data_IF_587163330784
#
_entry.id   IF_587163330784
#
_cell.length_a   1.000
_cell.length_b   1.000
_cell.length_c   1.000
_cell.angle_alpha   90.00
_cell.angle_beta   90.00
_cell.angle_gamma   90.00
#
_symmetry.space_group_name_H-M   'P 1'
#
loop_
_entity.id
_entity.type
_entity.pdbx_description
1 polymer ?
#
# COMPACT_ATOMS: atom_id res chain seq x y z
N UNK A 1 -21.57 -2.87 -11.24
CA UNK A 1 -20.81 -2.62 -10.03
C UNK A 1 -20.52 -1.45 -9.88
N UNK A 2 -20.92 -0.67 -10.17
CA UNK A 2 -20.97 1.08 -9.78
C UNK A 2 -21.87 1.64 -9.06
N UNK A 3 -22.24 1.26 -8.86
CA UNK A 3 -23.99 1.71 -7.59
C UNK A 3 -24.08 1.64 -6.24
N UNK A 4 -22.91 1.23 -5.23
CA UNK A 4 -23.11 0.35 -4.19
C UNK A 4 -22.14 1.83 -3.10
N UNK A 5 -21.54 2.15 -3.97
CA UNK A 5 -20.54 3.35 -3.45
C UNK A 5 -20.78 4.69 -2.87
N UNK A 6 -22.34 5.25 -3.28
CA UNK A 6 -22.58 6.26 -3.24
C UNK A 6 -23.24 6.23 -1.79
N UNK A 7 -24.11 5.32 -1.53
CA UNK A 7 -24.39 5.47 0.04
C UNK A 7 -23.94 5.50 1.41
N UNK A 8 -22.95 5.23 1.27
CA UNK A 8 -22.38 5.22 2.47
C UNK A 8 -21.92 6.55 3.04
N UNK A 9 -21.27 7.21 1.68
CA UNK A 9 -20.87 8.79 2.60
C UNK A 9 -21.98 9.68 2.83
N UNK A 10 -23.31 9.48 3.12
CA UNK A 10 -23.89 10.15 3.40
C UNK A 10 -24.56 10.30 5.02
N UNK A 11 -24.21 8.61 5.39
CA UNK A 11 -24.94 8.64 6.71
C UNK A 11 -24.11 9.18 7.86
N UNK A 12 -22.42 9.43 7.64
CA UNK A 12 -21.80 9.77 8.48
C UNK A 12 -21.19 11.35 8.65
N UNK A 13 -22.20 11.52 8.25
CA UNK A 13 -22.22 13.59 8.57
C UNK A 13 -23.48 13.98 9.09
N UNK A 14 -24.68 13.19 9.86
CA UNK A 14 -25.53 13.86 10.52
C UNK A 14 -25.09 12.77 11.93
N UNK A 15 -24.47 13.51 12.91
CA UNK A 15 -24.19 13.36 13.96
C UNK A 15 -23.89 14.18 15.13
N UNK A 16 -24.83 15.16 15.45
CA UNK A 16 -24.35 16.27 16.75
C UNK A 16 -23.72 17.49 16.71
N UNK A 17 -24.65 18.38 16.65
CA UNK A 17 -24.74 19.97 17.51
C UNK A 17 -26.24 19.41 18.63
N UNK A 18 -25.56 19.19 19.69
CA UNK A 18 -26.84 18.89 21.12
C UNK A 18 -26.38 20.99 21.35
N UNK A 19 -26.59 21.37 21.08
CA UNK A 19 -26.93 23.00 21.86
C UNK A 19 -27.91 22.76 23.18
N UNK A 20 -27.16 22.81 23.98
CA UNK A 20 -27.55 23.10 25.04
C UNK A 20 -27.78 25.01 26.10
N UNK A 21 -28.79 25.36 25.83
CA UNK A 21 -29.61 26.64 26.02
C UNK A 21 -29.92 26.81 27.51
N UNK A 22 -28.18 27.46 27.91
CA UNK A 22 -28.77 27.39 29.75
C UNK A 22 -29.95 28.73 29.97
N UNK A 23 -30.89 28.67 30.56
CA UNK A 23 -31.87 29.86 30.99
C UNK A 23 -30.91 30.26 32.43
N UNK A 24 -30.62 31.60 32.25
CA UNK A 24 -29.80 32.45 33.04
C UNK A 24 -30.90 32.73 34.26
N UNK A 25 -31.39 32.29 35.43
CA UNK A 25 -31.61 32.98 36.62
C UNK A 25 -31.22 34.04 37.35
N UNK A 26 -31.41 35.10 37.52
CA UNK A 26 -30.89 36.20 37.65
C UNK A 26 -31.25 36.12 39.70
N UNK A 27 -30.23 36.06 40.67
CA UNK A 27 -30.98 36.11 41.83
C UNK A 27 -29.46 36.56 42.57
N UNK A 28 -29.90 38.21 43.66
CA UNK A 28 -29.10 38.86 44.07
C UNK A 28 -27.98 38.19 45.79
N UNK A 29 -27.07 38.06 45.81
CA UNK A 29 -26.47 37.69 46.95
C UNK A 29 -25.39 36.88 46.63
N UNK A 30 -24.16 37.87 47.47
CA UNK A 30 -23.34 37.84 47.85
C UNK A 30 -22.35 36.64 47.29
N UNK A 31 -20.92 37.27 47.02
CA UNK A 31 -19.61 36.73 46.21
C UNK A 31 -19.14 35.35 46.36
N UNK A 32 -19.49 34.47 45.90
CA UNK A 32 -18.44 33.45 45.81
C UNK A 32 -17.99 32.97 44.46
N UNK A 33 -16.85 33.10 44.40
CA UNK A 33 -16.32 33.01 42.90
C UNK A 33 -15.85 31.79 42.83
N UNK A 34 -17.13 31.00 42.12
CA UNK A 34 -17.40 29.76 41.88
C UNK A 34 -15.95 29.74 40.72
N UNK A 35 -14.11 29.46 40.75
CA UNK A 35 -13.83 29.11 39.52
C UNK A 35 -14.37 27.79 39.04
N UNK A 36 -15.25 27.85 37.45
CA UNK A 36 -15.56 26.86 36.66
C UNK A 36 -14.06 26.37 35.83
N UNK A 37 -14.06 25.54 36.25
CA UNK A 37 -12.82 24.58 35.68
C UNK A 37 -13.55 24.08 34.56
N UNK A 38 -13.65 24.54 33.31
CA UNK A 38 -14.02 24.08 32.26
C UNK A 38 -12.91 22.87 32.07
N UNK A 39 -13.34 21.31 32.30
CA UNK A 39 -12.95 20.43 31.85
C UNK A 39 -12.84 20.06 30.94
N UNK A 40 -11.81 20.69 30.20
CA UNK A 40 -11.70 20.51 28.12
C UNK A 40 -11.72 18.58 28.01
N UNK A 41 -13.00 18.18 28.11
CA UNK A 41 -13.23 16.93 27.48
C UNK A 41 -12.23 16.85 26.45
N UNK A 42 -11.07 16.14 26.36
CA UNK A 42 -10.32 15.73 25.46
C UNK A 42 -11.45 14.74 24.53
N UNK A 43 -11.81 15.37 23.70
CA UNK A 43 -12.71 14.35 22.43
C UNK A 43 -11.63 12.69 22.19
N UNK A 44 -12.27 12.07 22.43
CA UNK A 44 -11.61 10.77 22.66
C UNK A 44 -11.48 10.14 21.16
N UNK A 45 -10.90 9.85 20.48
CA UNK A 45 -11.29 9.05 19.20
C UNK A 45 -12.59 8.54 19.09
N UNK A 46 -13.29 8.45 18.18
CA UNK A 46 -13.61 7.36 18.45
C UNK A 46 -13.31 5.55 18.43
N UNK A 47 -13.96 5.09 18.85
CA UNK A 47 -13.47 3.57 19.47
C UNK A 47 -13.76 2.49 18.49
N UNK A 48 -12.16 2.23 17.52
CA UNK A 48 -12.70 1.25 16.37
C UNK A 48 -13.60 -0.11 16.51
N UNK A 49 -14.66 -0.47 15.77
CA UNK A 49 -15.59 -1.18 15.75
C UNK A 49 -15.03 -2.82 15.63
N UNK A 50 -15.46 -2.97 16.33
CA UNK A 50 -14.34 -4.61 16.40
C UNK A 50 -15.47 -5.91 15.95
N UNK A 51 -15.13 -5.89 14.81
CA UNK A 51 -16.25 -7.75 14.90
C UNK A 51 -16.07 -8.90 15.58
N UNK A 52 -16.57 -9.44 14.65
CA UNK A 52 -15.98 -11.43 15.38
C UNK A 52 -16.59 -12.14 13.15
N UNK A 53 -14.96 -11.78 12.50
CA UNK A 53 -15.30 -12.27 11.64
C UNK A 53 -14.80 -14.05 11.34
N UNK A 54 -14.64 -14.73 12.29
CA UNK A 54 -14.74 -15.91 12.62
C UNK A 54 -12.64 -16.37 12.60
N UNK A 55 -12.95 -17.31 12.66
CA UNK A 55 -11.68 -17.97 12.76
C UNK A 55 -10.27 -17.77 11.73
N UNK A 56 -9.43 -16.85 12.31
CA UNK A 56 -8.21 -17.00 11.02
C UNK A 56 -7.83 -18.45 10.28
N UNK A 57 -7.88 -18.20 9.22
CA UNK A 57 -7.55 -19.20 8.12
C UNK A 57 -5.88 -19.63 8.73
N UNK A 58 -5.81 -20.99 8.54
CA UNK A 58 -4.26 -21.61 8.42
C UNK A 58 -3.56 -21.37 7.81
N UNK A 59 -2.04 -21.07 7.61
CA UNK A 59 -0.62 -20.23 6.67
C UNK A 59 0.09 -21.65 6.01
N UNK A 60 -0.75 -22.64 6.08
CA UNK A 60 -0.19 -23.96 5.67
C UNK A 60 -0.01 -23.87 4.14
N UNK A 61 -0.77 -23.48 3.35
CA UNK A 61 -0.61 -22.92 1.85
C UNK A 61 0.78 -22.45 1.24
N UNK A 62 1.90 -21.80 2.19
CA UNK A 62 3.02 -21.02 1.94
C UNK A 62 3.76 -22.14 1.43
N UNK A 63 4.40 -21.89 0.24
CA UNK A 63 5.89 -22.68 -0.33
C UNK A 63 7.15 -22.36 0.35
N UNK A 64 7.30 -21.37 1.40
CA UNK A 64 8.26 -21.05 1.88
C UNK A 64 8.37 -19.89 2.85
N UNK A 65 9.29 -19.50 3.78
CA UNK A 65 9.17 -18.47 4.70
C UNK A 65 10.43 -17.84 4.65
N UNK A 66 10.36 -16.45 4.65
CA UNK A 66 11.37 -15.62 4.77
C UNK A 66 11.31 -15.18 6.33
N UNK A 67 12.44 -14.66 6.89
CA UNK A 67 12.42 -13.91 8.04
C UNK A 67 12.20 -14.29 9.55
N UNK A 68 11.88 -15.75 9.14
CA UNK A 68 11.18 -16.83 10.38
C UNK A 68 11.04 -18.26 10.04
N UNK A 69 11.08 -19.52 10.89
CA UNK A 69 10.66 -21.07 10.15
C UNK A 69 9.05 -21.00 10.12
N UNK A 70 8.20 -21.59 9.32
CA UNK A 70 7.17 -21.35 9.18
C UNK A 70 6.10 -21.56 10.27
N UNK A 71 5.03 -20.62 10.31
CA UNK A 71 4.04 -20.03 11.31
C UNK A 71 2.90 -20.82 10.87
N UNK A 72 2.06 -21.35 12.59
CA UNK A 72 0.81 -21.85 11.91
C UNK A 72 -0.22 -21.32 13.60
N UNK A 73 -1.37 -21.43 13.02
CA UNK A 73 -2.51 -20.57 14.03
C UNK A 73 -2.15 -21.26 15.77
N UNK A 74 -1.83 -22.52 15.95
CA UNK A 74 -1.21 -22.93 17.10
C UNK A 74 -0.03 -22.17 17.83
N UNK A 75 0.95 -21.68 17.01
CA UNK A 75 2.21 -20.89 17.55
C UNK A 75 1.59 -19.32 17.56
N UNK A 76 0.86 -18.85 17.30
CA UNK A 76 0.00 -17.44 17.49
C UNK A 76 -0.69 -17.24 18.55
N UNK A 77 -1.15 -18.24 19.23
CA UNK A 77 -2.14 -18.27 20.16
C UNK A 77 -1.61 -17.90 21.01
N UNK A 78 -2.53 -16.46 21.52
CA UNK A 78 -1.89 -15.70 22.52
C UNK A 78 -1.78 -14.36 22.12
N UNK A 79 -1.33 -14.56 20.73
CA UNK A 79 -0.57 -13.34 20.37
C UNK A 79 -1.67 -12.52 19.56
N UNK A 80 -1.67 -11.50 19.55
CA UNK A 80 -2.38 -10.28 18.50
C UNK A 80 -1.63 -10.66 17.23
N UNK A 81 -1.98 -10.39 15.90
CA UNK A 81 -1.88 -11.02 14.61
C UNK A 81 -2.22 -9.79 13.87
N UNK A 82 -1.18 -9.67 12.90
CA UNK A 82 -1.10 -8.50 11.72
C UNK A 82 -1.13 -9.33 10.45
N UNK A 83 -2.50 -9.81 10.15
CA UNK A 83 -1.86 -10.94 8.11
C UNK A 83 -1.99 -9.54 7.54
N UNK A 84 -0.60 -9.39 6.35
CA UNK A 84 -0.57 -8.08 5.31
C UNK A 84 -0.59 -8.51 4.41
N UNK A 85 -1.67 -8.72 3.44
CA UNK A 85 -1.55 -9.20 1.87
C UNK A 85 -0.84 -8.31 0.88
N UNK A 86 0.36 -8.96 0.75
CA UNK A 86 1.17 -7.33 -0.56
C UNK A 86 1.55 -8.14 -1.32
N UNK A 87 2.10 -7.71 -2.54
CA UNK A 87 2.92 -7.46 -3.44
C UNK A 87 4.08 -6.92 -3.53
N UNK A 88 5.54 -7.19 -4.12
CA UNK A 88 6.12 -5.74 -4.17
C UNK A 88 6.41 -4.74 -5.30
N UNK A 89 5.69 -5.23 -6.17
CA UNK A 89 5.85 -4.34 -7.60
C UNK A 89 4.26 -3.58 -7.54
N UNK A 90 3.15 -3.46 -6.33
CA UNK A 90 1.98 -3.17 -6.14
C UNK A 90 2.70 -2.13 -5.33
N UNK A 91 2.41 -0.59 -6.02
CA UNK A 91 2.76 0.95 -4.92
C UNK A 91 1.80 0.80 -4.22
N UNK A 92 0.15 0.53 -4.01
CA UNK A 92 -0.36 -0.02 -2.67
C UNK A 92 0.10 -0.48 -1.91
N UNK A 93 0.96 -1.41 -2.36
CA UNK A 93 1.15 -2.84 -1.36
C UNK A 93 2.44 -1.65 -0.56
N UNK A 94 3.39 -0.89 -0.85
CA UNK A 94 4.57 0.03 -0.88
C UNK A 94 4.14 1.12 0.32
N UNK A 95 3.43 1.61 0.07
CA UNK A 95 3.24 3.11 0.95
C UNK A 95 2.62 2.56 2.22
N UNK A 96 1.84 1.05 2.32
CA UNK A 96 1.44 0.86 4.31
C UNK A 96 2.67 0.10 4.74
N UNK A 97 3.97 -0.28 4.19
CA UNK A 97 5.00 -1.07 4.65
C UNK A 97 5.65 -0.25 5.84
N UNK A 98 6.04 1.43 5.51
CA UNK A 98 6.44 1.95 6.75
C UNK A 98 5.33 1.76 8.02
N UNK A 99 4.17 1.92 7.96
CA UNK A 99 3.25 1.71 9.05
C UNK A 99 3.56 0.24 9.76
N UNK A 100 3.28 -0.33 8.64
CA UNK A 100 3.57 -2.00 8.78
C UNK A 100 5.19 -2.20 9.69
N UNK A 101 6.19 -2.01 9.20
CA UNK A 101 7.57 -2.15 9.45
C UNK A 101 7.45 -1.20 11.34
N UNK A 102 6.97 -0.41 11.44
CA UNK A 102 6.94 0.63 12.74
C UNK A 102 6.01 0.34 13.81
N UNK A 103 4.35 -0.70 13.40
CA UNK A 103 3.79 -1.00 14.39
C UNK A 103 4.53 -2.43 14.35
N UNK A 104 5.27 -3.32 14.02
CA UNK A 104 5.55 -5.25 14.05
C UNK A 104 7.42 -4.17 15.26
N UNK A 105 7.71 -3.13 14.95
CA UNK A 105 9.21 -2.72 15.92
C UNK A 105 8.26 -2.01 17.25
N UNK A 106 6.90 -1.66 17.34
CA UNK A 106 6.53 -0.66 18.44
C UNK A 106 6.05 -1.34 19.49
N UNK A 107 5.10 -2.50 19.01
CA UNK A 107 4.19 -3.25 19.85
C UNK A 107 4.59 -4.80 19.32
N UNK A 108 6.23 -4.96 19.35
CA UNK A 108 7.08 -6.47 19.51
C UNK A 108 6.95 -6.59 20.81
N UNK A 109 7.44 -6.14 21.83
CA UNK A 109 7.40 -6.74 23.37
C UNK A 109 5.78 -7.01 23.98
N UNK A 110 5.09 -6.63 23.21
CA UNK A 110 3.35 -5.93 23.55
C UNK A 110 3.05 -7.66 23.31
N UNK A 111 3.45 -8.43 22.51
CA UNK A 111 2.59 -9.47 21.92
C UNK A 111 1.99 -9.62 20.16
N UNK A 112 2.49 -8.20 19.95
CA UNK A 112 1.72 -8.15 18.25
C UNK A 112 2.59 -9.01 17.62
N UNK A 113 2.70 -9.65 16.48
CA UNK A 113 3.00 -10.35 15.04
C UNK A 113 2.56 -9.64 13.95
N UNK A 114 3.56 -9.30 13.16
CA UNK A 114 2.99 -9.38 12.14
C UNK A 114 3.62 -10.13 10.94
N UNK A 115 2.54 -10.72 9.99
CA UNK A 115 3.25 -11.49 9.32
C UNK A 115 2.56 -10.64 7.52
N UNK A 116 3.76 -10.67 6.52
CA UNK A 116 3.58 -10.25 5.12
C UNK A 116 2.70 -11.75 4.55
N UNK A 117 2.15 -11.90 3.79
CA UNK A 117 1.76 -12.96 3.31
C UNK A 117 1.86 -12.41 1.20
N UNK A 118 3.24 -12.89 0.99
CA UNK A 118 3.88 -12.07 -0.39
C UNK A 118 2.93 -13.24 -1.92
N UNK A 119 1.41 -12.83 -1.78
CA UNK A 119 1.08 -13.43 -3.11
C UNK A 119 0.99 -12.49 -4.38
N UNK A 120 1.67 -13.16 -5.21
CA UNK A 120 1.78 -12.39 -6.66
C UNK A 120 0.45 -12.34 -7.55
N UNK A 121 0.87 -11.38 -8.27
CA UNK A 121 -0.34 -10.67 -9.11
C UNK A 121 0.20 -10.83 -10.11
N UNK A 122 1.70 -11.21 -10.49
CA UNK A 122 2.33 -11.80 -11.70
C UNK A 122 3.33 -12.51 -11.96
N UNK A 123 3.43 -13.21 -13.11
CA UNK A 123 3.82 -14.56 -13.62
C UNK A 123 5.73 -14.86 -12.41
N UNK A 124 6.25 -13.33 -12.85
CA UNK A 124 7.86 -13.18 -12.15
C UNK A 124 7.61 -12.78 -10.85
N UNK A 125 6.25 -12.57 -10.20
CA UNK A 125 6.19 -12.51 -8.57
C UNK A 125 6.30 -14.00 -8.16
N UNK A 126 5.45 -15.01 -8.90
CA UNK A 126 5.82 -16.21 -8.50
C UNK A 126 7.23 -16.90 -8.08
N UNK A 127 8.09 -15.96 -8.39
CA UNK A 127 9.99 -16.79 -8.11
C UNK A 127 10.26 -16.26 -6.76
N UNK A 128 10.81 -17.69 -5.54
CA UNK A 128 10.85 -16.79 -4.30
C UNK A 128 12.21 -16.00 -4.33
N UNK A 129 12.86 -16.48 -5.52
CA UNK A 129 14.02 -15.38 -5.19
C UNK A 129 14.00 -14.11 -5.48
N UNK A 130 12.66 -13.92 -6.41
CA UNK A 130 12.54 -12.47 -6.57
C UNK A 130 11.67 -11.66 -5.22
N UNK A 131 11.16 -13.14 -4.82
CA UNK A 131 10.17 -12.19 -3.36
C UNK A 131 11.81 -11.77 -2.01
N UNK A 132 12.47 -12.96 -2.06
CA UNK A 132 13.70 -12.50 -1.33
C UNK A 132 14.45 -11.19 -0.94
N UNK A 133 14.75 -11.13 -2.64
CA UNK A 133 15.33 -10.17 -3.24
C UNK A 133 14.61 -9.04 -2.66
N UNK A 134 13.35 -8.64 -2.86
CA UNK A 134 12.49 -7.73 -2.39
C UNK A 134 12.47 -7.27 -1.36
N UNK A 135 12.46 -8.48 -0.41
CA UNK A 135 12.26 -8.23 0.98
C UNK A 135 13.14 -7.65 1.76
N UNK A 136 14.30 -8.02 1.15
CA UNK A 136 16.00 -7.50 1.66
C UNK A 136 15.87 -5.98 0.92
N UNK A 137 15.45 -5.75 -0.26
CA UNK A 137 15.81 -4.53 -0.67
C UNK A 137 14.79 -3.26 0.01
N UNK A 138 13.32 -3.90 0.27
CA UNK A 138 12.63 -3.03 0.95
C UNK A 138 12.64 -2.76 2.66
N UNK A 139 14.05 -3.78 3.13
CA UNK A 139 13.80 -4.24 4.89
C UNK A 139 12.82 -4.42 4.99
N UNK A 140 12.15 -5.68 4.95
CA UNK A 140 11.02 -6.01 5.40
C UNK A 140 11.96 -7.05 6.69
N UNK A 141 11.61 -7.27 7.81
CA UNK A 141 12.18 -7.68 9.02
C UNK A 141 11.40 -8.85 9.69
N UNK A 142 10.13 -8.55 9.17
CA UNK A 142 9.12 -9.19 9.65
C UNK A 142 8.74 -10.32 9.21
N UNK A 143 8.11 -11.85 9.67
CA UNK A 143 8.07 -12.98 8.80
C UNK A 143 7.20 -12.91 7.77
N UNK A 144 7.73 -13.54 6.38
CA UNK A 144 7.36 -13.62 5.46
C UNK A 144 6.59 -15.00 4.58
N UNK A 145 5.67 -15.12 4.52
CA UNK A 145 4.96 -16.44 3.56
C UNK A 145 4.93 -16.48 2.46
N UNK A 146 5.48 -17.31 1.84
CA UNK A 146 5.97 -16.95 0.07
C UNK A 146 4.18 -17.43 -0.04
N UNK A 147 3.31 -17.27 -0.50
CA UNK A 147 2.15 -17.64 -1.01
C UNK A 147 2.24 -17.46 -2.73
N UNK A 148 2.74 -18.12 -3.67
CA UNK A 148 2.78 -18.10 -4.82
C UNK A 148 1.85 -19.23 -5.58
N UNK A 149 1.06 -20.11 -4.83
CA UNK A 149 0.08 -20.66 -5.22
C UNK A 149 -1.32 -20.13 -4.66
N UNK A 150 -1.25 -18.89 -4.21
CA UNK A 150 -2.63 -18.08 -3.73
C UNK A 150 -3.40 -18.78 -2.73
N UNK A 151 -3.07 -19.96 -2.29
CA UNK A 151 -3.66 -20.92 -1.11
C UNK A 151 -4.15 -19.62 -0.02
N UNK A 152 -3.23 -19.45 0.72
CA UNK A 152 -3.28 -17.97 1.53
C UNK A 152 -4.83 -17.50 1.68
N UNK A 153 -4.24 -16.60 0.14
CA UNK A 153 -5.45 -15.59 -0.51
C UNK A 153 -6.80 -16.04 -0.33
N UNK A 154 -6.66 -17.64 -0.49
CA UNK A 154 -7.99 -17.97 -0.91
C UNK A 154 -8.43 -18.39 0.34
N UNK A 155 -7.70 -18.90 1.29
CA UNK A 155 -8.35 -19.26 2.38
C UNK A 155 -9.26 -18.04 3.02
N UNK A 156 -8.60 -16.48 3.03
CA UNK A 156 -8.99 -15.70 3.48
C UNK A 156 -10.26 -15.14 2.36
N UNK A 157 -10.41 -15.43 1.31
CA UNK A 157 -11.57 -14.68 1.05
C UNK A 157 -11.03 -13.28 0.46
N UNK A 158 -9.49 -12.89 -0.05
CA UNK A 158 -8.78 -12.39 0.12
C UNK A 158 -8.92 -11.45 -1.46
N UNK A 159 -9.58 -10.20 -1.55
CA UNK A 159 -9.90 -9.36 -2.83
C UNK A 159 -9.16 -8.29 -3.33
N UNK A 160 -8.43 -8.27 -2.29
CA UNK A 160 -7.16 -6.91 -2.91
C UNK A 160 -5.71 -6.96 -2.67
N UNK A 161 -5.12 -6.06 -2.81
CA UNK A 161 -3.42 -5.59 -2.56
C UNK A 161 -3.56 -4.11 -2.51
N UNK A 162 -3.01 -3.65 -1.08
CA UNK A 162 -2.71 -5.18 -0.22
C UNK A 162 -4.10 -4.75 0.81
N UNK A 163 -4.18 -5.77 1.89
CA UNK A 163 -4.87 -6.15 2.06
C UNK A 163 -4.78 -6.73 4.23
N UNK A 164 -5.17 -5.66 5.15
CA UNK A 164 -4.80 -6.39 6.41
C UNK A 164 -6.00 -6.73 6.99
N UNK A 165 -5.85 -7.81 7.87
CA UNK A 165 -6.53 -8.64 8.55
C UNK A 165 -6.18 -8.47 10.17
N UNK A 166 -6.90 -7.82 11.35
CA UNK A 166 -6.50 -8.49 12.75
C UNK A 166 -7.24 -8.66 13.42
N UNK A 167 -6.16 -10.03 13.97
CA UNK A 167 -6.22 -11.22 14.49
C UNK A 167 -6.49 -10.95 15.99
N UNK A 168 -6.55 -11.56 17.09
CA UNK A 168 -7.02 -11.42 18.52
C UNK A 168 -6.33 -12.91 18.94
N UNK A 169 -5.51 -12.85 20.39
CA UNK A 169 -5.08 -13.80 20.81
C UNK A 169 -5.77 -14.96 20.78
N UNK A 170 -6.85 -14.95 20.83
CA UNK A 170 -7.85 -16.40 20.38
C UNK A 170 -8.07 -16.84 18.82
N UNK A 171 -6.87 -15.97 17.93
CA UNK A 171 -7.11 -16.76 16.63
C UNK A 171 -8.04 -16.44 15.80
N UNK A 172 -8.98 -15.19 16.50
CA UNK A 172 -10.37 -14.80 15.68
C UNK A 172 -9.93 -13.28 14.71
N UNK A 173 -10.34 -13.09 13.97
CA UNK A 173 -10.31 -12.21 12.65
C UNK A 173 -11.12 -11.20 13.43
N UNK A 174 -11.27 -10.04 13.62
CA UNK A 174 -11.36 -8.96 14.43
C UNK A 174 -11.94 -7.70 13.96
N UNK A 175 -11.54 -7.40 12.86
CA UNK A 175 -11.22 -6.51 11.50
C UNK A 175 -10.48 -6.45 10.01
N UNK A 176 -10.78 -6.33 9.23
CA UNK A 176 -9.91 -6.22 8.05
C UNK A 176 -10.35 -4.54 7.50
N UNK A 177 -9.43 -4.69 6.43
CA UNK A 177 -9.18 -3.65 5.48
C UNK A 177 -8.63 -4.02 4.14
N UNK A 178 -9.35 -3.35 3.13
CA UNK A 178 -8.98 -3.61 1.83
C UNK A 178 -8.51 -1.93 1.31
N UNK A 179 -7.11 -2.23 0.85
CA UNK A 179 -6.73 -1.29 0.19
C UNK A 179 -5.47 -0.38 1.15
N UNK A 180 -5.23 0.72 0.65
CA UNK A 180 -4.22 1.52 1.69
C UNK A 180 -4.94 2.55 1.93
N UNK A 181 -4.29 3.21 3.24
CA UNK A 181 -4.92 4.48 4.04
C UNK A 181 -5.22 3.54 5.41
N UNK A 182 -6.06 4.75 6.09
CA UNK A 182 -6.70 4.66 7.47
C UNK A 182 -5.65 4.03 8.59
N UNK A 183 -4.31 4.30 8.44
CA UNK A 183 -3.21 3.42 8.99
C UNK A 183 -3.82 4.38 10.64
N UNK A 184 -4.17 5.29 10.99
CA UNK A 184 -4.53 5.78 12.57
C UNK A 184 -5.66 4.57 13.01
N UNK A 185 -7.04 4.23 12.33
CA UNK A 185 -7.73 3.29 12.66
C UNK A 185 -7.19 1.93 13.07
N UNK A 186 -6.44 1.63 11.67
CA UNK A 186 -5.63 0.14 12.04
C UNK A 186 -4.86 0.05 13.49
N UNK A 187 -4.14 1.09 13.46
CA UNK A 187 -3.36 1.28 14.63
C UNK A 187 -3.92 1.14 15.78
N UNK A 188 -5.51 1.87 16.02
CA UNK A 188 -6.24 1.44 17.05
C UNK A 188 -6.64 0.71 17.47
N UNK A 189 -7.14 -0.30 16.43
CA UNK A 189 -7.60 -1.89 16.40
C UNK A 189 -6.62 -2.80 17.04
N UNK A 190 -5.03 -2.44 16.88
CA UNK A 190 -3.99 -3.03 17.27
C UNK A 190 -3.98 -3.08 18.97
N UNK A 191 -4.06 -1.64 19.09
CA UNK A 191 -3.74 -1.37 20.19
C UNK A 191 -5.25 -2.08 21.24
N UNK A 192 -6.42 -1.72 20.86
CA UNK A 192 -8.05 -2.80 21.17
C UNK A 192 -7.72 -4.12 21.70
N UNK A 193 -6.90 -5.07 20.73
CA UNK A 193 -6.73 -5.80 21.11
C UNK A 193 -5.67 -6.47 21.84
N UNK A 194 -4.40 -5.52 21.75
CA UNK A 194 -3.81 -6.09 22.95
C UNK A 194 -4.16 -6.11 24.16
N UNK A 195 -4.97 -4.30 24.52
CA UNK A 195 -5.56 -4.32 25.43
C UNK A 195 -6.67 -5.40 26.13
N UNK A 196 -7.32 -5.86 24.87
CA UNK A 196 -8.18 -6.96 24.96
C UNK A 196 -7.29 -8.25 25.49
N UNK A 197 -6.22 -8.63 25.42
CA UNK A 197 -4.79 -9.62 25.41
C UNK A 197 -4.07 -9.22 27.05
N UNK A 198 -4.52 -8.16 28.04
CA UNK A 198 -4.46 -7.49 29.27
C UNK A 198 -3.01 -6.63 28.92
N UNK A 199 -2.82 -6.66 27.71
CA UNK A 199 -1.52 -5.63 27.76
C UNK A 199 -1.79 -3.95 28.51
N UNK A 200 -1.00 -3.49 29.45
CA UNK A 200 -1.38 -2.52 29.96
C UNK A 200 0.16 -1.72 29.12
N UNK A 201 -0.09 -0.13 29.56
CA UNK A 201 1.15 0.98 29.84
C UNK A 201 1.06 1.22 27.93
N UNK A 202 0.29 0.69 27.46
CA UNK A 202 0.88 0.97 25.33
C UNK A 202 0.93 2.74 25.74
N UNK A 203 1.39 3.11 25.18
CA UNK A 203 1.59 4.43 25.05
C UNK A 203 0.62 5.20 23.74
N UNK A 204 0.17 6.30 24.25
CA UNK A 204 -1.19 7.27 23.54
C UNK A 204 -0.63 7.58 22.19
N UNK A 205 -1.90 7.30 21.47
CA UNK A 205 -1.27 8.18 19.91
C UNK A 205 -1.11 6.93 18.68
N UNK A 206 -1.28 7.57 18.12
CA UNK A 206 -0.81 6.80 16.39
C UNK A 206 0.57 7.06 15.80
N UNK A 207 0.65 6.12 15.22
CA UNK A 207 2.04 6.42 14.41
C UNK A 207 1.76 7.45 13.20
N UNK A 208 2.49 8.31 13.02
CA UNK A 208 2.22 9.08 11.80
C UNK A 208 3.87 9.91 11.44
N UNK A 209 3.70 9.02 9.62
CA UNK A 209 4.76 9.02 9.08
C UNK A 209 4.84 10.02 7.72
N UNK A 210 5.77 10.76 7.51
CA UNK A 210 5.72 11.22 6.28
C UNK A 210 7.27 10.11 5.44
N UNK A 211 5.89 9.39 4.58
CA UNK A 211 6.35 8.57 3.40
C UNK A 211 7.43 9.65 2.10
N UNK A 212 8.67 9.12 1.75
CA UNK A 212 9.00 9.60 0.70
C UNK A 212 9.28 8.53 -0.41
N UNK A 213 9.37 8.62 -1.87
CA UNK A 213 9.75 7.90 -2.34
C UNK A 213 8.38 7.58 -2.64
N UNK A 214 8.51 6.11 -3.31
CA UNK A 214 7.60 4.92 -3.50
C UNK A 214 6.80 4.76 -2.21
N UNK A 215 7.03 5.45 -1.12
CA UNK A 215 6.22 4.87 -0.01
C UNK A 215 5.59 6.43 0.63
N UNK A 216 5.50 7.40 -0.06
CA UNK A 216 4.65 8.74 -0.38
C UNK A 216 3.09 8.14 0.27
N UNK A 217 2.46 9.41 0.92
CA UNK A 217 1.17 9.23 0.70
C UNK A 217 0.10 9.56 -0.66
N UNK A 218 -0.24 9.07 -1.06
CA UNK A 218 -1.42 9.27 -2.35
C UNK A 218 -1.77 10.95 -2.46
N UNK A 219 -1.83 11.46 -3.26
CA UNK A 219 -2.69 12.96 -3.33
C UNK A 219 -4.56 12.56 -4.18
N UNK A 220 -5.20 11.63 -3.50
CA UNK A 220 -6.52 11.58 -4.31
C UNK A 220 -7.29 12.60 -4.74
N UNK A 221 -7.09 13.78 -4.09
CA UNK A 221 -7.62 14.98 -4.73
C UNK A 221 -7.41 15.27 -6.50
N UNK A 222 -6.18 14.87 -6.28
CA UNK A 222 -5.37 15.55 -7.54
C UNK A 222 -5.14 14.17 -8.71
N UNK A 223 -5.60 12.85 -9.10
CA UNK A 223 -5.57 12.08 -9.20
C UNK A 223 -6.11 12.03 -10.83
N UNK A 224 -5.56 11.99 -11.72
CA UNK A 224 -6.03 12.00 -13.16
C UNK A 224 -5.51 10.87 -14.29
N UNK A 225 -4.42 10.66 -14.11
CA UNK A 225 -4.02 9.28 -14.35
C UNK A 225 -4.30 8.05 -13.55
N UNK A 226 -4.66 7.10 -14.11
CA UNK A 226 -4.89 5.72 -13.99
C UNK A 226 -3.84 4.86 -13.88
N UNK A 227 -3.83 3.56 -13.08
CA UNK A 227 -3.16 2.34 -13.75
C UNK A 227 -2.79 2.17 -15.08
N UNK A 228 -1.70 2.29 -15.52
CA UNK A 228 -0.79 1.69 -16.77
C UNK A 228 -0.04 0.51 -16.52
N UNK A 229 -0.95 -0.39 -17.54
CA UNK A 229 0.12 -1.92 -17.71
C UNK A 229 1.01 -1.29 -19.04
N UNK A 230 2.17 -2.49 -18.87
CA UNK A 230 2.92 -2.27 -20.41
C UNK A 230 3.06 -3.40 -21.01
N UNK A 231 2.56 -4.62 -20.59
CA UNK A 231 2.05 -5.82 -21.41
C UNK A 231 0.87 -5.89 -21.85
N UNK A 232 1.36 -6.43 -22.90
CA UNK A 232 -0.10 -6.48 -24.19
C UNK A 232 -1.48 -6.82 -23.95
N UNK A 233 -1.21 -7.76 -22.63
CA UNK A 233 -2.93 -8.27 -21.94
C UNK A 233 -3.85 -6.80 -21.70
N UNK A 234 -3.28 -6.33 -20.85
CA UNK A 234 -3.49 -5.15 -20.34
C UNK A 234 -2.98 -3.76 -20.68
N UNK A 235 -2.21 -3.58 -21.39
CA UNK A 235 -1.68 -2.67 -21.93
C UNK A 235 -3.06 -1.66 -22.94
N UNK A 236 -3.16 -0.64 -22.57
CA UNK A 236 -4.00 1.03 -22.97
C UNK A 236 -3.07 2.08 -23.38
N UNK A 237 -3.95 2.85 -24.29
CA UNK A 237 -3.05 4.06 -24.88
C UNK A 237 -1.86 3.85 -25.19
N UNK A 238 -1.38 2.96 -25.68
CA UNK A 238 -0.21 2.63 -26.44
C UNK A 238 0.46 3.30 -27.92
N UNK A 239 1.56 4.00 -28.04
CA UNK A 239 1.03 5.12 -29.18
C UNK A 239 3.17 4.67 -29.36
N UNK A 240 3.52 4.28 -29.43
CA UNK A 240 5.08 4.78 -30.63
C UNK A 240 3.78 3.94 -32.01
N UNK A 241 4.81 4.51 -33.23
CA UNK A 241 4.32 3.98 -34.72
C UNK A 241 4.20 2.68 -35.11
N UNK A 242 4.72 2.22 -34.62
CA UNK A 242 4.81 0.08 -34.94
C UNK A 242 4.17 -0.30 -33.99
N UNK A 243 3.36 -1.07 -34.48
CA UNK A 243 2.46 -1.95 -34.44
C UNK A 243 3.02 -3.43 -33.40
N UNK A 244 2.64 -3.54 -32.35
CA UNK A 244 3.45 -4.53 -31.37
C UNK A 244 3.35 -5.56 -31.89
N UNK A 245 4.20 -6.67 -32.26
CA UNK A 245 5.07 -8.06 -32.30
C UNK A 245 4.33 -8.40 -30.97
N UNK A 246 3.77 -9.51 -30.95
CA UNK A 246 3.64 -10.26 -29.36
C UNK A 246 5.03 -11.25 -29.30
N UNK A 247 5.56 -10.82 -28.07
CA UNK A 247 6.60 -12.24 -27.63
C UNK A 247 7.31 -11.95 -28.69
N UNK A 248 8.24 -11.10 -29.45
CA UNK A 248 8.99 -11.27 -29.78
C UNK A 248 9.85 -9.71 -29.88
N UNK A 249 11.52 -9.70 -30.13
CA UNK A 249 11.99 -8.83 -30.35
C UNK A 249 11.44 -7.49 -31.53
N UNK A 250 11.31 -6.44 -30.91
CA UNK A 250 10.98 -5.40 -31.88
C UNK A 250 11.84 -4.02 -31.51
N UNK A 251 12.21 -3.28 -32.55
CA UNK A 251 12.61 -1.69 -32.48
C UNK A 251 11.58 -0.75 -32.21
N UNK A 252 11.28 0.04 -31.77
CA UNK A 252 10.25 0.88 -31.12
C UNK A 252 11.00 2.18 -31.43
N UNK A 253 10.32 3.26 -31.93
CA UNK A 253 10.45 4.61 -31.84
C UNK A 253 9.73 5.26 -31.08
N UNK A 254 10.09 6.39 -30.72
CA UNK A 254 9.56 7.35 -29.33
C UNK A 254 8.37 8.18 -30.12
N UNK A 255 7.05 7.93 -29.49
CA UNK A 255 5.75 8.85 -30.21
C UNK A 255 6.35 10.49 -30.25
N UNK A 256 6.12 11.03 -31.16
CA UNK A 256 6.14 12.23 -31.50
C UNK A 256 5.50 13.51 -30.43
N UNK A 257 4.71 13.09 -30.03
CA UNK A 257 3.37 13.84 -29.31
C UNK A 257 3.05 12.57 -28.76
N UNK A 258 2.41 12.97 -27.30
CA UNK A 258 1.59 12.38 -26.23
C UNK A 258 0.30 12.70 -25.81
N UNK A 259 -0.36 12.39 -26.01
CA UNK A 259 -1.30 12.67 -25.21
C UNK A 259 -1.63 12.16 -23.77
N UNK A 260 -2.62 12.66 -22.67
CA UNK A 260 -2.23 12.58 -21.29
C UNK A 260 -2.95 11.20 -21.19
N UNK A 261 -2.34 10.39 -20.21
CA UNK A 261 -2.07 8.84 -20.17
C UNK A 261 -1.85 8.35 -21.51
N UNK A 262 -1.11 8.41 -22.20
CA UNK A 262 -0.53 7.59 -23.34
C UNK A 262 1.13 7.41 -23.02
N UNK A 263 1.46 6.45 -23.56
CA UNK A 263 2.76 5.93 -23.64
C UNK A 263 3.20 5.51 -24.95
N UNK A 264 4.71 5.31 -24.90
CA UNK A 264 5.31 4.52 -26.00
C UNK A 264 6.73 3.93 -25.33
N UNK A 265 7.48 3.42 -26.23
CA UNK A 265 8.68 2.44 -25.97
C UNK A 265 9.38 3.10 -27.72
N UNK A 266 11.30 2.80 -26.99
CA UNK A 266 12.06 3.67 -27.54
C UNK A 266 13.27 3.00 -27.40
N UNK A 267 13.55 1.86 -28.52
CA UNK A 267 14.52 0.90 -28.81
C UNK A 267 14.38 -0.39 -28.66
N UNK A 268 15.29 -1.36 -28.42
CA UNK A 268 14.70 -2.46 -28.70
C UNK A 268 13.82 -3.41 -27.35
N UNK A 269 13.06 -4.01 -28.13
CA UNK A 269 12.07 -4.20 -26.22
C UNK A 269 11.07 -5.77 -26.93
N UNK A 270 11.17 -6.56 -26.53
CA UNK A 270 10.15 -7.76 -26.31
C UNK A 270 9.02 -7.70 -25.43
N UNK A 271 7.71 -7.13 -26.13
CA UNK A 271 6.78 -6.79 -25.37
C UNK A 271 5.50 -8.36 -25.29
N UNK A 272 6.00 -8.47 -23.89
CA UNK A 272 5.38 -9.88 -23.75
C UNK A 272 3.75 -9.86 -22.56
N UNK A 273 3.12 -10.79 -23.05
CA UNK A 273 1.82 -10.79 -21.98
C UNK A 273 1.59 -9.43 -20.87
N UNK A 274 2.55 -9.76 -19.97
CA UNK A 274 2.79 -9.24 -18.40
C UNK A 274 3.67 -7.78 -18.48
N UNK A 275 4.49 -7.61 -19.27
CA UNK A 275 5.67 -7.36 -19.28
C UNK A 275 6.00 -6.83 -20.55
N UNK A 276 7.10 -5.09 -20.71
CA UNK A 276 8.00 -5.26 -21.71
C UNK A 276 9.15 -5.57 -21.08
N UNK A 277 10.25 -6.08 -22.19
CA UNK A 277 11.76 -6.44 -21.62
C UNK A 277 12.37 -5.40 -22.29
N UNK A 278 13.30 -4.81 -22.02
CA UNK A 278 14.54 -4.29 -22.74
C UNK A 278 15.78 -5.30 -23.61
N UNK A 279 15.90 -5.43 -24.49
CA UNK A 279 16.77 -6.27 -25.31
C UNK A 279 17.78 -5.29 -25.62
N UNK A 280 18.10 -4.32 -25.57
CA UNK A 280 19.23 -3.76 -25.99
C UNK A 280 19.26 -2.47 -25.60
N UNK A 281 20.73 -1.91 -24.67
CA UNK A 281 20.35 -0.10 -24.33
C UNK A 281 21.44 0.34 -25.70
N UNK A 282 20.71 1.65 -25.97
CA UNK A 282 19.66 2.73 -25.00
C UNK A 282 17.95 1.98 -25.17
N UNK A 283 17.30 1.69 -24.45
CA UNK A 283 15.99 1.64 -24.32
C UNK A 283 15.20 3.06 -23.32
N UNK A 284 14.21 3.11 -23.75
CA UNK A 284 13.26 4.39 -23.07
C UNK A 284 11.50 3.88 -23.10
N UNK A 285 11.23 4.05 -22.26
CA UNK A 285 9.29 4.23 -22.18
C UNK A 285 9.06 6.08 -21.70
N UNK A 286 8.37 6.45 -22.73
CA UNK A 286 7.59 7.65 -23.02
C UNK A 286 6.04 7.67 -22.38
N UNK A 287 6.32 8.38 -21.12
CA UNK A 287 4.67 8.57 -20.69
C UNK A 287 4.24 9.79 -20.52
N UNK A 288 3.07 10.36 -20.55
CA UNK A 288 2.47 11.77 -20.56
C UNK A 288 1.55 11.20 -19.14
N UNK A 289 1.52 11.81 -17.97
CA UNK A 289 1.02 11.49 -17.10
C UNK A 289 0.24 12.96 -15.99
N UNK A 290 -0.12 12.93 -15.58
CA UNK A 290 -0.84 13.95 -14.63
C UNK A 290 -0.33 13.97 -13.33
N UNK A 291 0.47 14.99 -12.80
CA UNK A 291 0.46 14.47 -11.31
C UNK A 291 1.21 16.34 -10.63
N UNK A 292 1.33 16.32 -9.20
CA UNK A 292 1.71 17.12 -8.49
C UNK A 292 3.14 16.96 -7.79
N UNK A 293 4.01 17.22 -8.50
CA UNK A 293 5.13 17.09 -7.60
C UNK A 293 5.56 17.89 -6.20
N UNK A 294 5.04 17.30 -5.10
CA UNK A 294 5.42 18.02 -3.88
C UNK A 294 6.79 17.81 -3.27
N UNK A 295 7.47 17.76 -3.90
CA UNK A 295 9.31 16.94 -3.47
C UNK A 295 10.13 16.76 -3.71
N UNK A 296 11.34 16.69 -3.43
CA UNK A 296 12.50 16.25 -4.14
C UNK A 296 12.35 14.36 -4.50
N UNK A 297 11.94 13.96 -5.68
CA UNK A 297 12.18 12.51 -6.37
C UNK A 297 13.21 12.01 -6.82
N UNK A 298 14.39 11.54 -6.36
CA UNK A 298 15.27 11.28 -7.50
C UNK A 298 15.21 10.24 -8.30
N UNK A 299 14.79 10.81 -9.72
CA UNK A 299 14.47 9.92 -10.89
C UNK A 299 16.03 9.65 -11.07
N UNK A 300 16.52 8.53 -11.18
CA UNK A 300 17.41 8.33 -12.21
C UNK A 300 17.06 8.49 -13.76
N UNK A 301 17.24 9.44 -13.94
CA UNK A 301 16.60 10.16 -15.75
C UNK A 301 16.31 11.57 -15.22
N UNK A 302 17.37 12.58 -15.89
CA UNK A 302 16.56 14.18 -16.01
C UNK A 302 15.81 14.16 -15.43
N UNK A 303 16.30 15.27 -14.53
CA UNK A 303 15.28 16.12 -13.57
C UNK A 303 14.27 17.28 -14.73
N UNK A 304 13.03 17.34 -14.46
CA UNK A 304 12.97 18.59 -14.94
C UNK A 304 12.16 19.42 -13.78
N UNK A 305 13.01 20.14 -13.44
CA UNK A 305 12.84 21.47 -12.32
C UNK A 305 12.02 22.79 -12.47
N UNK A 306 11.64 22.69 -13.90
CA UNK A 306 10.20 23.48 -14.52
C UNK A 306 8.57 22.95 -15.32
N UNK A 307 8.55 22.01 -15.05
CA UNK A 307 7.67 21.06 -16.01
C UNK A 307 6.31 22.30 -15.40
N UNK A 308 5.60 21.79 -16.63
CA UNK A 308 3.46 22.42 -16.08
C UNK A 308 3.18 21.12 -15.45
N UNK A 309 2.01 21.33 -15.07
CA UNK A 309 0.99 20.41 -14.08
C UNK A 309 0.84 19.02 -15.32
N UNK A 310 0.85 18.85 -16.27
CA UNK A 310 1.14 17.84 -17.79
C UNK A 310 2.52 17.27 -17.92
N UNK A 311 2.96 16.46 -17.38
CA UNK A 311 4.15 16.46 -17.13
C UNK A 311 4.45 15.07 -18.37
N UNK A 312 5.73 14.94 -19.06
CA UNK A 312 6.31 14.03 -20.02
C UNK A 312 7.44 13.37 -19.30
N UNK A 313 7.53 12.43 -18.87
CA UNK A 313 8.34 11.37 -18.17
C UNK A 313 9.43 10.55 -19.75
N UNK A 314 10.41 10.59 -19.67
CA UNK A 314 10.98 9.43 -19.97
C UNK A 314 12.03 9.03 -19.42
N UNK A 315 11.76 7.43 -19.38
CA UNK A 315 12.65 7.17 -17.93
C UNK A 315 13.03 6.53 -19.01
N UNK A 316 14.45 6.41 -18.92
CA UNK A 316 15.72 5.98 -19.52
C UNK A 316 16.26 4.37 -18.35
N UNK A 317 16.15 3.25 -19.51
CA UNK A 317 16.65 1.84 -18.79
C UNK A 317 18.17 2.17 -18.21
N UNK A 318 18.50 2.09 -17.38
CA UNK A 318 19.73 1.67 -17.11
C UNK A 318 20.23 -0.03 -17.31
N UNK A 319 21.86 0.16 -17.79
CA UNK A 319 21.93 -1.50 -17.64
C UNK A 319 21.90 -1.89 -16.59
N UNK A 320 21.92 -3.23 -15.90
CA UNK A 320 22.05 -3.62 -14.98
C UNK A 320 23.61 -3.48 -13.97
N UNK A 321 23.95 -3.33 -13.20
CA UNK A 321 24.97 -2.98 -12.75
C UNK A 321 26.01 -4.54 -12.86
N UNK A 322 26.91 -4.86 -13.19
CA UNK A 322 28.24 -5.83 -13.65
C UNK A 322 28.48 -6.37 -12.62
N UNK A 323 27.44 -7.33 -12.02
CA UNK A 323 27.40 -8.98 -11.27
C UNK A 323 26.03 -9.33 -11.08
N UNK A 324 25.14 -9.02 -12.53
CA UNK A 324 24.25 -10.43 -12.76
C UNK A 324 24.55 -10.94 -13.60
N UNK A 325 24.61 -12.49 -13.84
CA UNK A 325 24.82 -13.47 -15.05
C UNK A 325 24.19 -12.70 -16.32
N UNK A 326 24.22 -12.83 -17.70
CA UNK A 326 24.21 -12.59 -19.01
C UNK A 326 23.10 -13.01 -19.31
N UNK A 327 21.89 -12.71 -19.11
CA UNK A 327 20.53 -13.12 -19.45
C UNK A 327 19.89 -12.42 -17.94
N UNK A 328 19.83 -11.68 -17.52
CA UNK A 328 19.23 -10.72 -16.11
C UNK A 328 17.97 -9.78 -17.56
N UNK A 329 17.13 -10.27 -17.64
CA UNK A 329 15.42 -9.52 -18.16
C UNK A 329 15.58 -8.70 -17.47
N UNK A 330 15.67 -6.69 -17.83
CA UNK A 330 15.56 -5.84 -16.66
C UNK A 330 14.11 -5.85 -17.13
N UNK A 331 13.14 -6.64 -16.01
CA UNK A 331 12.28 -6.09 -16.18
C UNK A 331 11.28 -5.16 -15.64
N UNK A 332 10.83 -3.80 -17.07
CA UNK A 332 10.65 -2.37 -16.15
C UNK A 332 9.17 -2.36 -16.37
N UNK A 333 8.64 -2.63 -15.50
CA UNK A 333 6.81 -2.42 -15.08
C UNK A 333 6.77 -1.10 -14.55
N UNK A 334 5.85 -0.08 -15.15
CA UNK A 334 5.57 1.05 -14.38
C UNK A 334 3.85 0.45 -13.85
N UNK A 335 3.36 -0.18 -12.65
CA UNK A 335 2.01 0.05 -12.36
C UNK A 335 1.91 1.34 -11.90
N UNK A 336 1.65 2.42 -12.81
CA UNK A 336 1.30 3.54 -12.40
C UNK A 336 -0.33 4.03 -11.60
N UNK A 337 -0.24 3.05 -10.75
CA UNK A 337 -1.40 4.26 -9.76
C UNK A 337 -1.00 5.28 -9.44
N UNK A 338 -1.38 6.46 -9.91
CA UNK A 338 -1.34 7.85 -9.78
C UNK A 338 -0.54 7.93 -8.33
N UNK A 339 0.34 7.87 -8.53
CA UNK A 339 1.74 9.02 -7.86
C UNK A 339 2.91 7.98 -7.43
N UNK A 340 3.84 8.47 -8.75
CA UNK A 340 5.34 8.61 -8.55
C UNK A 340 5.83 9.30 -7.61
N UNK A 341 6.36 8.71 -6.09
CA UNK A 341 7.33 9.29 -5.50
C UNK A 341 7.88 7.86 -5.76
N UNK A 342 9.17 8.58 -6.58
CA UNK A 342 10.49 7.91 -6.51
C UNK A 342 11.81 8.78 -5.97
#
# INVERSE_FOLDING_TARGET
>A
MKHYLRLEAWIRRASSVAVITGVAFAGWGTGLLARLSVVKMANAAPQPFLSDEGAMPELDGAIGWLNSTPLSGKSLRGKVVLVNFWTYTCINSLRPLPYVKSWASKYHNAGFVVIGVHTPEFSFEHEPTNVDNAVRTLNVTFPVAIDSKTRIWQSFNNEAWPAQYLVDAKGRIRYHHFGEGDYGEIERVIQELLKENGVTGLASGTTSLSGVGIEAAPDWADERSPETYIGYRQAQNFTSPEKVHKDSDQIFSAPGKLSLNHWGLSGSWNVNVESAVLQAVPGKIVFRFHHLIRSHSSFVGTRCSSCPPDHQVQVAALPARSHAPIGSSICVRFRFACRFAF
#
